data_IF_165644670727
#
_entry.id   IF_165644670727
#
_cell.length_a   1.000
_cell.length_b   1.000
_cell.length_c   1.000
_cell.angle_alpha   90.00
_cell.angle_beta   90.00
_cell.angle_gamma   90.00
#
_symmetry.space_group_name_H-M   'P 1'
#
loop_
_entity.id
_entity.type
_entity.pdbx_description
1 polymer ?
#
# COMPACT_ATOMS: atom_id res chain seq x y z
N UNK A 1 0.40 -9.15 7.50
CA UNK A 1 1.24 -7.83 7.46
C UNK A 1 1.85 -7.66 8.94
N UNK A 2 2.63 -6.77 9.10
CA UNK A 2 3.83 -6.89 10.14
C UNK A 2 4.21 -5.45 9.75
N UNK A 3 4.62 -5.08 11.44
CA UNK A 3 5.63 -3.14 11.47
C UNK A 3 6.95 -3.82 11.45
N UNK A 4 7.56 -3.06 10.83
CA UNK A 4 9.47 -3.12 11.18
C UNK A 4 9.44 -1.73 11.27
N UNK A 5 9.73 -1.13 12.24
CA UNK A 5 10.43 0.25 12.52
C UNK A 5 9.48 0.98 11.82
N UNK A 6 9.84 1.67 10.73
CA UNK A 6 8.93 2.65 9.89
C UNK A 6 8.22 2.24 9.02
N UNK A 7 8.28 0.76 8.19
CA UNK A 7 7.79 0.44 7.48
C UNK A 7 6.65 -1.01 8.02
N UNK A 8 5.22 -0.76 7.06
CA UNK A 8 4.59 -1.39 7.41
C UNK A 8 4.42 -2.69 5.60
N UNK A 9 4.47 -3.78 6.45
CA UNK A 9 5.42 -4.74 5.41
C UNK A 9 4.12 -5.43 5.10
N UNK A 10 3.53 -5.46 3.80
CA UNK A 10 2.44 -6.64 3.45
C UNK A 10 2.84 -7.68 3.20
N UNK A 11 2.12 -9.14 2.55
CA UNK A 11 2.16 -9.79 2.23
C UNK A 11 1.24 -10.57 1.78
N UNK A 12 1.35 -11.34 0.34
CA UNK A 12 0.17 -12.10 -0.21
C UNK A 12 -0.18 -11.19 -1.17
N UNK A 13 -1.70 -11.48 -1.74
CA UNK A 13 -1.98 -10.68 -2.73
C UNK A 13 -2.99 -9.90 -1.87
N UNK A 14 -2.83 -8.76 -2.50
CA UNK A 14 -3.54 -7.53 -2.30
C UNK A 14 -4.47 -7.39 -2.86
N UNK A 15 -5.71 -8.17 -3.09
CA UNK A 15 -6.57 -8.17 -4.04
C UNK A 15 -7.83 -7.80 -3.28
N UNK A 16 -9.44 -7.70 -3.94
CA UNK A 16 -10.33 -7.22 -3.43
C UNK A 16 -10.64 -7.91 -1.75
N UNK A 17 -10.61 -9.47 -2.13
CA UNK A 17 -10.73 -10.72 -1.03
C UNK A 17 -10.03 -10.21 0.46
N UNK A 18 -8.83 -9.19 0.13
CA UNK A 18 -8.62 -9.28 1.32
C UNK A 18 -8.27 -8.18 1.62
N UNK A 19 -9.44 -7.05 0.99
CA UNK A 19 -8.59 -5.85 1.70
C UNK A 19 -9.27 -5.40 2.91
N UNK A 20 -10.65 -6.20 3.27
CA UNK A 20 -11.06 -5.97 4.69
C UNK A 20 -10.25 -6.08 5.90
N UNK A 21 -9.39 -7.56 5.60
CA UNK A 21 -9.02 -7.76 6.84
C UNK A 21 -7.94 -7.13 6.97
N UNK A 22 -7.01 -6.25 5.79
CA UNK A 22 -5.96 -5.69 5.50
C UNK A 22 -5.99 -4.32 6.15
N UNK A 23 -7.11 -3.95 5.96
CA UNK A 23 -7.76 -2.59 6.40
C UNK A 23 -7.58 -2.73 7.98
N UNK A 24 -7.79 -3.68 8.29
CA UNK A 24 -8.56 -3.93 9.67
C UNK A 24 -7.02 -4.02 10.69
N UNK A 25 -6.02 -4.68 9.77
CA UNK A 25 -4.56 -4.78 10.24
C UNK A 25 -3.79 -3.67 10.33
N UNK A 26 -4.02 -2.75 8.77
CA UNK A 26 -3.45 -1.85 9.04
C UNK A 26 -3.65 -0.46 9.82
N UNK A 27 -4.94 -0.33 10.37
CA UNK A 27 -5.82 0.47 10.98
C UNK A 27 -4.75 0.28 12.78
N UNK A 28 -4.71 -0.69 12.92
CA UNK A 28 -4.10 -1.03 14.36
C UNK A 28 -2.50 -1.06 14.27
N UNK A 29 -1.73 -0.45 13.25
CA UNK A 29 -0.36 -1.05 12.86
C UNK A 29 0.44 0.50 12.52
N UNK A 30 -0.56 1.04 11.61
CA UNK A 30 -0.29 2.41 11.16
C UNK A 30 -0.26 3.44 11.94
N UNK A 31 0.83 3.91 11.90
CA UNK A 31 1.12 5.47 12.80
C UNK A 31 1.91 6.39 11.87
N UNK A 32 1.71 8.02 12.63
CA UNK A 32 2.24 8.57 11.99
C UNK A 32 3.94 8.50 11.72
N UNK A 33 4.55 7.93 12.54
CA UNK A 33 6.02 7.57 12.08
C UNK A 33 5.96 6.72 11.01
N UNK A 34 4.93 5.70 10.32
CA UNK A 34 5.03 4.69 9.17
C UNK A 34 5.26 6.10 7.77
N UNK A 35 6.99 5.74 7.61
CA UNK A 35 7.18 6.03 5.98
C UNK A 35 7.33 5.21 4.82
N UNK A 36 7.49 4.31 5.21
CA UNK A 36 7.42 3.12 4.18
C UNK A 36 6.55 2.11 4.16
N UNK A 37 5.73 1.96 2.81
CA UNK A 37 5.01 0.16 2.43
C UNK A 37 5.95 -0.77 1.57
N UNK A 38 6.22 -1.69 2.10
CA UNK A 38 7.00 -2.84 1.72
C UNK A 38 6.44 -3.86 1.40
N UNK A 39 6.07 -3.88 -0.21
CA UNK A 39 5.41 -4.31 -1.00
C UNK A 39 6.51 -6.17 -1.55
N UNK A 40 7.25 -6.00 -1.12
CA UNK A 40 8.38 -6.71 -1.98
C UNK A 40 8.43 -8.26 -1.60
N UNK A 41 6.83 -8.35 -0.54
CA UNK A 41 6.79 -10.01 -0.36
C UNK A 41 4.93 -9.88 -1.04
N UNK A 42 4.25 -8.89 -1.81
CA UNK A 42 3.58 -9.12 -2.34
C UNK A 42 3.27 -9.73 -3.47
N UNK A 43 2.58 -10.42 -3.91
CA UNK A 43 2.57 -11.39 -5.30
C UNK A 43 1.95 -10.25 -6.24
N UNK A 44 0.83 -10.11 -5.89
CA UNK A 44 -0.02 -8.96 -7.01
C UNK A 44 -1.02 -8.18 -6.06
N UNK A 45 -1.55 -7.31 -7.04
CA UNK A 45 -2.26 -6.05 -6.67
C UNK A 45 -3.37 -5.87 -7.75
N UNK A 46 -4.79 -5.48 -7.41
CA UNK A 46 -5.89 -5.02 -8.17
C UNK A 46 -5.90 -3.99 -7.32
N UNK A 47 -7.11 -3.33 -8.09
CA UNK A 47 -7.66 -2.09 -8.26
C UNK A 47 -8.38 -1.85 -6.74
N UNK A 48 -8.65 -2.15 -6.28
CA UNK A 48 -9.29 -2.50 -4.70
C UNK A 48 -7.92 -2.67 -3.64
N UNK A 49 -7.02 -3.33 -3.90
CA UNK A 49 -5.60 -3.37 -2.96
C UNK A 49 -4.93 -2.23 -3.33
N UNK A 50 -5.02 -1.30 -4.60
CA UNK A 50 -4.01 -0.12 -4.55
C UNK A 50 -5.06 0.70 -4.05
N UNK A 51 -6.67 0.82 -4.06
CA UNK A 51 -7.10 1.84 -3.47
C UNK A 51 -6.97 1.75 -1.90
N UNK A 52 -6.89 0.98 -1.30
CA UNK A 52 -6.32 0.48 0.13
C UNK A 52 -5.38 1.14 0.26
N UNK A 53 -3.91 0.69 -0.52
CA UNK A 53 -2.72 1.37 0.11
C UNK A 53 -2.67 2.85 -0.36
N UNK A 54 -3.24 3.94 -1.45
CA UNK A 54 -3.37 4.95 -1.42
C UNK A 54 -4.46 5.70 -0.39
N UNK A 55 -5.40 5.04 0.55
CA UNK A 55 -6.18 5.12 1.22
C UNK A 55 -5.22 5.55 2.82
N UNK A 56 -4.40 4.59 2.64
CA UNK A 56 -3.28 4.37 3.87
C UNK A 56 -2.12 5.34 3.56
N UNK A 57 -1.70 6.03 2.39
CA UNK A 57 -1.00 6.52 2.65
C UNK A 57 -1.29 7.95 2.62
N UNK A 58 -2.72 8.34 2.97
CA UNK A 58 -3.02 9.60 2.62
C UNK A 58 -3.04 9.71 4.38
N UNK A 59 -3.40 9.12 5.26
CA UNK A 59 -3.08 8.87 6.27
C UNK A 59 -1.53 9.42 7.39
N UNK A 60 -0.61 9.23 6.19
CA UNK A 60 0.57 9.62 6.51
C UNK A 60 1.18 10.75 6.17
N UNK A 61 3.00 11.17 6.35
CA UNK A 61 3.12 12.27 5.80
C UNK A 61 3.99 12.42 4.87
N UNK A 62 3.45 11.24 3.66
CA UNK A 62 4.55 10.84 2.69
C UNK A 62 4.78 9.61 2.93
N UNK A 63 4.85 8.60 1.91
CA UNK A 63 5.34 7.27 1.73
C UNK A 63 6.44 7.06 0.74
N UNK A 64 8.08 5.98 1.06
CA UNK A 64 8.16 5.33 0.07
C UNK A 64 7.68 3.81 -0.28
N UNK A 65 7.59 3.26 -1.46
CA UNK A 65 6.80 2.13 -1.59
C UNK A 65 8.11 1.48 -2.13
N UNK A 66 8.43 0.23 -1.67
CA UNK A 66 9.52 -0.88 -1.84
C UNK A 66 8.40 -1.66 -2.36
N UNK A 67 9.33 -1.99 -3.83
CA UNK A 67 9.06 -3.47 -4.21
C UNK A 67 7.96 -2.93 -5.80
N UNK A 68 7.69 -4.13 -6.27
CA UNK A 68 6.38 -3.67 -7.06
C UNK A 68 6.19 -4.95 -7.87
N UNK A 69 5.18 -5.16 -7.35
CA UNK A 69 3.95 -6.04 -7.34
C UNK A 69 3.52 -6.04 -8.57
N UNK A 70 2.95 -7.68 -9.05
CA UNK A 70 2.55 -7.56 -10.58
C UNK A 70 1.14 -6.54 -10.65
N UNK A 71 1.21 -5.83 -11.48
CA UNK A 71 -0.29 -5.13 -11.71
C UNK A 71 0.10 -3.54 -10.89
N UNK A 72 0.84 -3.47 -10.02
CA UNK A 72 1.08 -2.35 -9.73
C UNK A 72 1.34 -0.86 -10.26
N UNK A 73 2.57 -1.31 -11.40
CA UNK A 73 2.68 -0.07 -12.53
C UNK A 73 1.72 0.45 -13.13
N UNK A 74 0.80 -0.70 -13.83
CA UNK A 74 -0.33 -0.57 -14.79
C UNK A 74 -1.68 0.53 -13.91
N UNK A 75 -1.52 -0.18 -12.91
CA UNK A 75 -2.84 0.88 -11.44
C UNK A 75 -2.53 1.94 -11.70
N UNK A 76 -1.06 2.37 -10.85
CA UNK A 76 -0.57 3.72 -10.86
C UNK A 76 -0.82 4.63 -12.38
N UNK A 77 -0.73 4.31 -13.11
CA UNK A 77 -0.69 4.98 -14.44
C UNK A 77 -1.94 5.41 -14.38
N UNK A 78 -3.15 4.24 -14.55
CA UNK A 78 -4.26 4.50 -14.47
C UNK A 78 -5.16 5.39 -13.97
N UNK A 79 -4.79 5.25 -12.16
CA UNK A 79 -5.38 5.94 -11.69
C UNK A 79 -4.60 7.78 -11.09
N UNK A 80 -3.04 7.70 -11.64
CA UNK A 80 -2.46 9.13 -11.68
C UNK A 80 -2.08 9.10 -10.82
N UNK A 81 -1.62 7.66 -9.73
CA UNK A 81 -1.03 7.90 -8.87
C UNK A 81 0.89 7.96 -9.16
N UNK A 82 1.76 9.07 -8.30
CA UNK A 82 2.52 8.81 -8.23
C UNK A 82 3.44 8.01 -7.16
N UNK A 83 4.50 7.51 -7.24
CA UNK A 83 5.88 6.68 -6.71
C UNK A 83 5.02 6.67 -5.03
N UNK A 84 4.85 7.55 -4.44
CA UNK A 84 4.75 7.99 -3.21
C UNK A 84 2.64 7.51 -2.93
N UNK A 85 1.62 6.80 -4.32
CA UNK A 85 0.71 6.65 -4.11
C UNK A 85 -0.25 7.81 -3.62
N UNK A 86 0.34 8.94 -3.93
CA UNK A 86 -0.68 10.31 -4.12
C UNK A 86 -1.08 10.66 -5.38
N UNK A 87 -2.56 11.07 -5.76
CA UNK A 87 -2.97 11.50 -7.07
C UNK A 87 -1.89 12.45 -7.30
N UNK A 88 -1.65 12.82 -8.34
CA UNK A 88 -0.77 13.51 -9.30
C UNK A 88 -1.83 13.96 -10.18
N UNK A 89 -1.61 15.55 -9.69
CA UNK A 89 -2.00 16.58 -11.35
C UNK A 89 -3.47 16.70 -10.81
#
# INVERSE_FOLDING_TARGET
>A
MVRNGNALVFTGALSREACAQAWKQAQSMLGADVDTFDLRAVDRIDSAGLALLAELAGRCDGVDVLGEPAGLAELRTAYRLDAALAFSG
#
